data_IF_409873944854
#
_entry.id   IF_409873944854
#
_cell.length_a   1.000
_cell.length_b   1.000
_cell.length_c   1.000
_cell.angle_alpha   90.00
_cell.angle_beta   90.00
_cell.angle_gamma   90.00
#
_symmetry.space_group_name_H-M   'P 1'
#
loop_
_entity.id
_entity.type
_entity.pdbx_description
1 polymer ?
#
# COMPACT_ATOMS: atom_id res chain seq x y z
N UNK A 1 28.34 0.79 -17.92
CA UNK A 1 26.95 1.31 -17.76
C UNK A 1 26.71 2.66 -18.00
N UNK A 2 26.67 3.36 -18.96
CA UNK A 2 26.15 5.40 -18.82
C UNK A 2 25.11 5.41 -17.99
N UNK A 3 24.66 5.81 -16.79
CA UNK A 3 23.07 6.16 -16.04
C UNK A 3 23.08 7.23 -16.73
N UNK A 4 21.62 7.01 -17.12
CA UNK A 4 20.70 7.89 -17.77
C UNK A 4 21.23 8.15 -19.30
N UNK A 5 21.89 7.17 -19.83
CA UNK A 5 21.50 7.39 -21.76
C UNK A 5 20.91 6.03 -21.58
N UNK A 6 19.74 6.36 -22.97
CA UNK A 6 19.07 5.01 -23.54
C UNK A 6 20.19 4.41 -24.29
N UNK A 7 20.28 2.96 -23.47
CA UNK A 7 20.78 1.80 -24.18
C UNK A 7 20.66 1.88 -25.75
N UNK A 8 21.43 0.29 -26.23
CA UNK A 8 21.13 -0.29 -27.54
C UNK A 8 19.47 -0.90 -27.54
N UNK A 9 18.81 -0.28 -28.20
CA UNK A 9 17.28 -0.85 -28.00
C UNK A 9 17.60 -2.31 -29.06
N UNK A 10 17.58 -3.64 -28.30
CA UNK A 10 17.25 -4.89 -29.13
C UNK A 10 16.10 -5.94 -29.26
N UNK A 11 15.85 -6.42 -30.28
CA UNK A 11 14.84 -7.00 -29.90
C UNK A 11 14.95 -8.32 -29.33
N UNK A 12 14.13 -8.63 -28.71
CA UNK A 12 14.00 -10.08 -27.91
C UNK A 12 12.90 -10.74 -27.73
N UNK A 13 12.62 -11.82 -27.49
CA UNK A 13 11.39 -12.80 -27.32
C UNK A 13 10.69 -11.99 -25.95
N UNK A 14 9.76 -11.50 -26.03
CA UNK A 14 9.07 -11.40 -24.59
C UNK A 14 7.82 -11.34 -24.61
N UNK A 15 6.62 -12.06 -23.51
CA UNK A 15 5.61 -12.17 -23.35
C UNK A 15 4.73 -10.65 -23.22
N UNK A 16 3.28 -10.50 -23.91
CA UNK A 16 2.82 -9.46 -23.56
C UNK A 16 2.78 -8.80 -22.26
N UNK A 17 3.49 -7.48 -22.54
CA UNK A 17 3.49 -6.43 -21.19
C UNK A 17 4.83 -5.90 -21.52
N UNK A 18 5.50 -5.26 -19.76
CA UNK A 18 6.44 -4.66 -19.87
C UNK A 18 7.01 -5.19 -18.74
N UNK A 19 8.48 -5.16 -18.85
CA UNK A 19 9.35 -5.39 -17.97
C UNK A 19 10.76 -4.22 -17.89
N UNK A 20 10.39 -4.17 -16.79
CA UNK A 20 11.62 -2.86 -16.33
C UNK A 20 12.65 -3.24 -15.25
N UNK A 21 14.03 -3.04 -15.61
CA UNK A 21 14.61 -3.61 -14.84
C UNK A 21 15.60 -2.64 -14.41
N UNK A 22 16.32 -2.48 -12.90
CA UNK A 22 16.78 -1.27 -12.60
C UNK A 22 17.59 -1.72 -11.79
N UNK A 23 19.42 -1.80 -12.36
CA UNK A 23 20.34 -2.23 -11.39
C UNK A 23 21.22 -0.29 -11.33
N UNK A 24 21.64 -0.43 -10.01
CA UNK A 24 22.90 0.24 -9.58
C UNK A 24 22.14 1.46 -9.33
N UNK A 25 21.18 1.33 -8.21
CA UNK A 25 20.13 3.07 -8.27
C UNK A 25 20.83 3.77 -7.69
N UNK A 26 21.24 5.21 -8.01
CA UNK A 26 21.94 6.53 -7.82
C UNK A 26 23.44 5.98 -7.63
N UNK A 27 23.63 5.05 -8.41
CA UNK A 27 25.40 4.82 -8.56
C UNK A 27 25.96 6.29 -9.11
N UNK A 28 25.90 6.84 -10.07
CA UNK A 28 25.99 8.12 -10.36
C UNK A 28 25.40 9.48 -9.46
N UNK A 29 24.61 9.37 -8.56
CA UNK A 29 24.51 10.55 -7.60
C UNK A 29 24.82 10.24 -6.10
N UNK A 30 26.10 10.28 -5.93
CA UNK A 30 25.94 9.73 -4.33
C UNK A 30 25.81 10.99 -3.56
N UNK A 31 25.04 12.34 -3.75
CA UNK A 31 24.25 12.93 -2.59
C UNK A 31 22.99 12.21 -2.50
N UNK A 32 22.44 11.46 -3.44
CA UNK A 32 20.76 10.78 -3.52
C UNK A 32 21.35 9.55 -2.70
N UNK A 33 22.09 9.17 -3.42
CA UNK A 33 23.13 8.02 -2.44
C UNK A 33 22.47 7.89 -0.72
N UNK A 34 23.56 9.31 -0.43
CA UNK A 34 23.44 9.00 1.34
C UNK A 34 22.26 9.11 2.03
N UNK A 35 21.19 9.80 0.86
CA UNK A 35 19.96 9.92 1.54
C UNK A 35 19.10 8.35 1.85
N UNK A 36 19.59 7.39 1.18
CA UNK A 36 18.87 6.28 0.86
C UNK A 36 18.61 5.58 2.67
N UNK A 37 17.87 5.34 3.06
CA UNK A 37 17.61 4.84 4.17
C UNK A 37 18.47 3.20 4.08
N UNK A 38 18.66 2.54 5.51
CA UNK A 38 18.65 1.24 4.98
C UNK A 38 17.60 0.30 4.55
N UNK A 39 18.76 -0.41 3.73
CA UNK A 39 17.69 -1.87 2.71
C UNK A 39 16.60 -2.14 3.29
N UNK A 40 16.15 -2.16 4.79
CA UNK A 40 15.01 -2.80 5.27
C UNK A 40 13.78 -1.55 5.06
N UNK A 41 14.77 -0.65 5.72
CA UNK A 41 13.62 0.65 5.96
C UNK A 41 13.12 1.26 4.37
N UNK A 42 14.13 0.72 2.67
CA UNK A 42 13.55 1.37 1.94
C UNK A 42 12.57 -0.05 1.14
N UNK A 43 12.70 -1.07 1.55
CA UNK A 43 12.05 -2.66 1.32
C UNK A 43 10.48 -2.02 1.86
N UNK A 44 10.40 -1.29 3.50
CA UNK A 44 9.30 -1.50 4.12
C UNK A 44 8.24 0.09 3.50
N UNK A 45 9.06 1.12 3.04
CA UNK A 45 8.26 2.21 1.71
C UNK A 45 7.88 1.53 0.57
N UNK A 46 8.49 0.48 -0.36
CA UNK A 46 7.94 -0.01 -1.31
C UNK A 46 7.20 -0.98 -1.20
N UNK A 47 7.27 -1.31 0.10
CA UNK A 47 5.98 -2.55 0.51
C UNK A 47 4.70 -1.76 1.10
N UNK A 48 4.85 -0.63 0.91
CA UNK A 48 3.97 0.59 2.04
C UNK A 48 2.81 0.42 0.74
N UNK A 49 3.94 1.50 -0.25
CA UNK A 49 3.23 1.79 -1.83
C UNK A 49 2.48 0.73 -2.62
N UNK A 50 3.13 -0.32 -2.35
CA UNK A 50 2.79 -2.05 -3.16
C UNK A 50 1.33 -2.28 -2.71
N UNK A 51 1.57 -2.17 -0.95
CA UNK A 51 0.02 -2.52 -0.42
C UNK A 51 -0.80 -1.46 -0.52
N UNK A 52 -0.75 0.07 -0.60
CA UNK A 52 -1.51 0.56 -0.56
C UNK A 52 -2.46 0.52 -2.11
N UNK A 53 -1.42 0.57 -3.30
CA UNK A 53 -2.00 0.24 -5.02
C UNK A 53 -2.81 -1.40 -4.65
N UNK A 54 -2.55 -2.05 -4.33
CA UNK A 54 -2.73 -3.31 -3.99
C UNK A 54 -4.84 -3.41 -3.24
N UNK A 55 -4.70 -2.51 -2.46
CA UNK A 55 -5.62 -1.89 -1.66
C UNK A 55 -6.75 -1.40 -2.72
N UNK A 56 -6.41 -0.29 -3.46
CA UNK A 56 -6.92 0.17 -3.91
C UNK A 56 -7.38 -0.08 -5.49
N UNK A 57 -6.27 -1.55 -6.34
CA UNK A 57 -7.40 -2.05 -7.39
C UNK A 57 -7.17 -3.61 -6.98
N UNK A 58 -8.27 -3.74 -5.85
CA UNK A 58 -8.43 -5.27 -5.79
C UNK A 58 -8.46 -6.43 -6.66
N UNK A 59 -8.58 -5.73 -8.04
CA UNK A 59 -8.69 -6.87 -9.18
C UNK A 59 -7.61 -6.92 -9.91
N UNK A 60 -6.41 -6.25 -9.51
CA UNK A 60 -5.07 -6.73 -9.78
C UNK A 60 -4.21 -7.09 -8.70
N UNK A 61 -3.34 -8.33 -9.63
CA UNK A 61 -2.58 -9.15 -9.12
C UNK A 61 -1.15 -8.31 -8.46
N UNK A 62 -0.90 -7.80 -7.14
CA UNK A 62 0.46 -7.78 -6.89
C UNK A 62 1.36 -8.67 -6.24
N UNK A 63 2.48 -8.64 -6.29
CA UNK A 63 3.50 -9.75 -5.92
C UNK A 63 4.81 -8.88 -5.39
N UNK A 64 5.10 -8.98 -4.80
CA UNK A 64 6.60 -8.49 -3.65
C UNK A 64 7.18 -9.53 -3.56
N UNK A 65 8.42 -9.52 -3.96
CA UNK A 65 9.42 -10.68 -3.61
C UNK A 65 10.63 -9.84 -3.23
N UNK A 66 11.29 -10.27 -2.14
CA UNK A 66 12.57 -9.87 -1.78
C UNK A 66 12.97 -10.80 -0.86
N UNK A 67 14.84 -10.68 -0.78
CA UNK A 67 15.64 -11.55 -0.19
C UNK A 67 14.91 -13.00 -0.31
N UNK A 68 14.55 -13.56 -1.15
CA UNK A 68 13.61 -14.83 -1.45
C UNK A 68 12.72 -15.39 -1.38
N UNK A 69 11.71 -14.30 -0.25
CA UNK A 69 10.63 -14.52 0.43
C UNK A 69 9.26 -13.64 -0.16
N UNK A 70 8.47 -14.14 -0.39
CA UNK A 70 7.19 -13.17 -0.30
C UNK A 70 7.09 -12.65 0.46
N UNK A 71 6.76 -11.10 0.41
CA UNK A 71 6.62 -10.31 1.69
C UNK A 71 4.95 -9.70 1.52
N UNK A 72 4.33 -9.88 0.21
CA UNK A 72 3.25 -9.68 0.03
C UNK A 72 2.36 -9.95 -1.48
N UNK A 73 1.59 -10.71 -1.88
CA UNK A 73 0.40 -11.31 -2.54
C UNK A 73 -0.61 -10.99 -2.46
N UNK A 74 -1.17 -10.42 -3.34
CA UNK A 74 -2.55 -10.49 -4.02
C UNK A 74 -3.21 -10.87 -4.88
N UNK A 75 -4.25 -11.67 -4.63
CA UNK A 75 -5.17 -12.81 -5.86
C UNK A 75 -5.79 -11.87 -7.31
N UNK A 76 -5.97 -10.30 -6.51
CA UNK A 76 -6.80 -9.96 -7.68
C UNK A 76 -8.04 -10.24 -8.08
N UNK A 77 -8.51 -10.86 -6.87
CA UNK A 77 -10.45 -11.22 -6.88
C UNK A 77 -11.25 -10.06 -7.67
N UNK A 78 -11.13 -8.66 -6.78
CA UNK A 78 -11.81 -7.89 -7.57
C UNK A 78 -12.18 -7.44 -5.49
N UNK A 79 -12.39 -8.00 -5.04
CA UNK A 79 -12.97 -7.98 -3.41
C UNK A 79 -11.75 -7.20 -2.42
N UNK A 80 -12.25 -6.33 -1.57
CA UNK A 80 -11.54 -5.58 -0.98
C UNK A 80 -10.65 -6.46 0.14
N UNK A 81 -11.40 -7.02 1.09
CA UNK A 81 -11.15 -8.27 1.87
C UNK A 81 -9.85 -9.18 1.50
N UNK A 82 -9.62 -9.77 0.30
CA UNK A 82 -9.28 -10.75 -0.21
C UNK A 82 -7.48 -9.83 -0.31
N UNK A 83 -7.85 -8.70 -0.81
CA UNK A 83 -6.49 -7.70 -0.87
C UNK A 83 -6.08 -7.33 0.45
N UNK A 84 -6.85 -7.36 1.13
CA UNK A 84 -6.08 -7.07 2.74
C UNK A 84 -5.34 -8.35 3.33
N UNK A 85 -6.25 -9.37 2.87
CA UNK A 85 -5.81 -10.46 3.27
C UNK A 85 -4.23 -10.91 2.98
N UNK A 86 -4.02 -10.59 1.58
CA UNK A 86 -3.12 -10.78 0.62
C UNK A 86 -1.88 -9.69 0.98
N UNK A 87 -2.06 -8.53 1.61
CA UNK A 87 -1.68 -7.47 2.12
C UNK A 87 -1.03 -7.70 3.43
N UNK A 88 -1.85 -7.84 4.50
CA UNK A 88 -1.42 -7.77 6.00
C UNK A 88 -1.75 -9.48 6.48
N UNK A 89 -1.99 -10.34 5.62
CA UNK A 89 -2.13 -11.57 6.36
C UNK A 89 -3.83 -11.45 6.39
N UNK A 90 -4.72 -12.90 6.83
CA UNK A 90 -5.68 -13.75 6.98
C UNK A 90 -5.86 -13.27 8.56
N UNK A 91 -5.44 -13.43 8.89
CA UNK A 91 -5.19 -12.96 10.96
C UNK A 91 -6.15 -11.48 10.78
N UNK A 92 -5.33 -10.98 9.97
CA UNK A 92 -5.92 -9.23 10.28
C UNK A 92 -6.96 -9.43 9.34
N UNK A 93 -7.32 -9.27 8.17
CA UNK A 93 -8.47 -9.81 7.59
C UNK A 93 -9.85 -10.11 8.33
N UNK A 94 -9.74 -10.89 8.98
CA UNK A 94 -10.74 -11.60 9.78
C UNK A 94 -11.32 -10.51 10.72
N UNK A 95 -10.64 -9.82 11.30
CA UNK A 95 -10.33 -8.40 12.51
C UNK A 95 -10.90 -7.32 11.77
N UNK A 96 -11.14 -7.10 10.04
CA UNK A 96 -11.82 -5.92 9.56
C UNK A 96 -14.05 -6.30 9.84
N UNK A 97 -14.27 -4.95 10.34
CA UNK A 97 -15.34 -5.04 9.87
C UNK A 97 -15.93 -3.81 8.49
N UNK A 98 -16.72 -4.51 7.75
CA UNK A 98 -17.38 -3.90 6.74
C UNK A 98 -17.84 -2.00 7.40
N UNK A 99 -17.37 -1.17 6.32
CA UNK A 99 -18.44 0.07 7.00
C UNK A 99 -19.43 -0.21 5.83
N UNK A 100 -20.90 0.44 6.92
CA UNK A 100 -21.71 0.55 5.73
C UNK A 100 -21.62 1.77 4.81
N UNK A 101 -22.03 1.51 3.42
CA UNK A 101 -21.76 2.48 2.47
C UNK A 101 -22.34 3.62 3.13
N UNK A 102 -22.09 5.20 3.01
CA UNK A 102 -22.20 6.22 3.48
C UNK A 102 -22.15 7.47 2.18
N UNK A 103 -22.63 8.16 2.59
CA UNK A 103 -23.10 9.96 1.90
C UNK A 103 -23.86 10.23 1.44
N UNK A 104 -23.50 11.49 0.82
CA UNK A 104 -24.65 12.55 0.17
C UNK A 104 -24.69 12.52 -1.35
N UNK A 105 -25.47 12.86 -1.98
CA UNK A 105 -25.47 13.59 -3.63
C UNK A 105 -23.93 14.27 -3.41
N UNK A 106 -22.69 14.53 -3.05
CA UNK A 106 -21.40 15.06 -3.08
C UNK A 106 -20.81 13.99 -3.39
N UNK A 107 -20.55 12.96 -2.08
CA UNK A 107 -19.58 12.04 -2.10
C UNK A 107 -19.98 11.06 -1.61
N UNK A 108 -19.16 9.36 -1.85
CA UNK A 108 -19.37 8.09 -0.98
C UNK A 108 -18.08 7.71 -0.14
N UNK A 109 -18.70 7.35 0.88
CA UNK A 109 -17.71 6.64 1.38
C UNK A 109 -17.91 5.12 1.78
N UNK A 110 -17.32 4.24 1.32
CA UNK A 110 -16.73 2.65 1.05
C UNK A 110 -15.80 2.02 2.00
N UNK A 111 -15.74 1.01 2.38
CA UNK A 111 -14.49 0.70 3.10
C UNK A 111 -14.84 -0.49 4.73
N UNK A 112 -13.29 -0.79 5.26
CA UNK A 112 -13.16 -1.50 6.24
C UNK A 112 -12.40 -0.82 7.15
N UNK A 113 -13.08 -0.93 8.49
CA UNK A 113 -11.93 -0.55 9.70
C UNK A 113 -11.87 -1.63 10.65
N UNK A 114 -10.16 -1.58 11.16
CA UNK A 114 -10.15 -2.76 12.42
C UNK A 114 -10.89 -2.43 13.50
N UNK A 115 -11.50 -3.46 13.87
CA UNK A 115 -11.79 -3.71 15.59
C UNK A 115 -11.01 -2.83 16.52
N UNK A 116 -11.15 -1.79 17.67
CA UNK A 116 -10.80 -0.95 18.22
C UNK A 116 -9.77 -1.62 19.24
N UNK A 117 -10.08 -2.78 19.64
CA UNK A 117 -9.53 -4.07 20.29
C UNK A 117 -8.46 -4.39 19.93
N UNK A 118 -7.79 -3.65 18.64
CA UNK A 118 -6.38 -3.90 18.17
C UNK A 118 -5.79 -2.67 18.39
N UNK A 119 -5.15 -2.03 19.37
CA UNK A 119 -4.60 -1.05 19.59
C UNK A 119 -3.39 -1.11 19.58
N UNK A 120 -2.96 -1.42 18.42
CA UNK A 120 -1.51 -1.22 18.00
C UNK A 120 -0.42 0.19 18.37
N UNK A 121 0.28 0.04 19.05
CA UNK A 121 0.89 1.63 19.52
C UNK A 121 1.50 2.54 17.90
N UNK A 122 0.87 2.02 16.77
CA UNK A 122 1.51 2.55 15.66
C UNK A 122 0.66 2.38 14.45
N UNK A 123 0.45 4.12 13.68
CA UNK A 123 -0.25 4.18 12.94
C UNK A 123 -0.12 3.78 11.16
N UNK A 124 0.79 2.63 11.48
CA UNK A 124 0.98 2.26 10.35
C UNK A 124 0.03 1.70 9.47
N UNK A 125 -0.95 1.29 10.02
CA UNK A 125 -1.92 0.59 9.60
C UNK A 125 -3.19 1.26 8.81
N UNK A 126 -3.23 2.54 9.47
CA UNK A 126 -4.50 2.80 8.70
C UNK A 126 -4.43 3.69 6.86
N UNK A 127 -4.96 2.85 6.14
CA UNK A 127 -4.70 3.46 4.28
C UNK A 127 -6.41 4.54 4.47
N UNK A 128 -5.78 5.37 4.55
CA UNK A 128 -7.33 5.78 3.55
C UNK A 128 -7.22 6.15 1.90
N UNK A 129 -8.36 6.26 1.39
CA UNK A 129 -8.37 6.25 0.13
C UNK A 129 -9.45 7.45 -0.62
N UNK A 130 -8.77 8.22 -1.57
CA UNK A 130 -10.07 8.98 -1.94
C UNK A 130 -9.99 8.83 -3.49
N UNK A 131 -11.27 8.48 -4.10
CA UNK A 131 -11.19 8.22 -5.42
C UNK A 131 -10.57 7.43 -6.28
N UNK A 132 -10.24 6.42 -5.49
CA UNK A 132 -9.25 5.30 -6.04
C UNK A 132 -7.89 5.63 -6.19
N UNK A 133 -7.67 6.58 -5.32
CA UNK A 133 -5.86 7.07 -4.93
C UNK A 133 -5.61 6.74 -3.55
N UNK A 134 -4.62 5.81 -3.69
CA UNK A 134 -4.71 5.31 -2.24
C UNK A 134 -3.58 6.50 -1.40
N UNK A 135 -3.81 6.92 -0.03
CA UNK A 135 -3.22 8.16 0.60
C UNK A 135 -2.64 7.50 1.84
N UNK A 136 -1.43 7.29 1.59
CA UNK A 136 -0.29 6.69 3.16
C UNK A 136 -0.51 8.04 4.06
N UNK A 137 -0.88 7.67 5.64
CA UNK A 137 -1.35 8.40 6.99
C UNK A 137 -0.28 9.71 6.66
N UNK A 138 1.24 9.19 6.00
CA UNK A 138 2.59 9.96 6.20
C UNK A 138 1.87 10.97 5.22
N UNK A 139 1.56 10.72 4.28
CA UNK A 139 1.52 12.27 3.91
C UNK A 139 0.34 13.40 3.92
N UNK A 140 -0.91 13.09 5.11
CA UNK A 140 -1.99 13.70 5.80
C UNK A 140 -2.08 14.27 6.98
N UNK A 141 -1.68 14.62 7.85
CA UNK A 141 -1.88 14.60 9.14
C UNK A 141 -3.16 15.01 9.48
N UNK A 142 -4.21 15.66 8.71
CA UNK A 142 -5.02 16.59 9.25
C UNK A 142 -6.24 15.54 9.49
N UNK A 143 -6.34 14.28 7.89
CA UNK A 143 -7.19 13.43 7.86
C UNK A 143 -7.30 12.28 8.80
N UNK A 144 -5.90 12.04 9.52
CA UNK A 144 -5.71 11.30 10.87
C UNK A 144 -6.35 11.64 12.12
N UNK A 145 -6.20 12.41 12.21
CA UNK A 145 -6.69 13.25 13.61
C UNK A 145 -8.39 13.30 13.64
N UNK A 146 -8.93 13.31 12.65
CA UNK A 146 -10.32 13.45 12.91
C UNK A 146 -10.87 12.44 13.09
N UNK A 147 -10.93 11.34 12.05
CA UNK A 147 -11.67 9.92 11.90
C UNK A 147 -10.92 9.12 13.47
N UNK A 148 -9.79 9.41 13.90
CA UNK A 148 -9.55 8.39 15.32
C UNK A 148 -10.41 9.19 16.41
N UNK A 149 -10.50 10.37 16.57
CA UNK A 149 -11.21 11.19 17.69
C UNK A 149 -12.61 10.75 17.22
N UNK A 150 -13.78 11.19 16.20
CA UNK A 150 -14.75 10.32 16.12
C UNK A 150 -15.18 9.22 16.11
N UNK A 151 -13.68 8.02 16.36
CA UNK A 151 -14.09 6.38 16.01
C UNK A 151 -14.20 6.31 17.73
N UNK A 152 -13.16 7.37 18.60
CA UNK A 152 -13.29 7.08 20.06
C UNK A 152 -14.37 7.96 20.80
N UNK A 153 -15.37 8.60 20.17
CA UNK A 153 -16.21 9.38 21.15
C UNK A 153 -17.58 8.42 20.17
N UNK A 154 -17.72 7.78 19.48
CA UNK A 154 -18.74 7.00 19.00
C UNK A 154 -18.72 5.86 19.23
N UNK A 155 -17.66 4.93 19.82
CA UNK A 155 -17.76 3.97 20.41
C UNK A 155 -18.18 3.80 21.60
N UNK A 156 -19.33 4.20 21.98
CA UNK A 156 -20.25 4.58 23.22
C UNK A 156 -20.50 2.41 23.14
N UNK A 157 -19.65 1.67 24.22
CA UNK A 157 -20.14 0.58 24.76
C UNK A 157 -20.54 1.41 26.41
N UNK A 158 -21.66 1.61 26.64
CA UNK A 158 -22.06 0.77 27.91
C UNK A 158 -21.57 -0.35 28.58
#
# INVERSE_FOLDING_TARGET
MDFGKPGQVEKIGAPQGTRIEVTDLFNNTPARLKFLGSAGRELARVQSILASLALVNPHVTFNLVADGRDRLRTIGSGKLMDSIAGVYGQKIADQMIPLEPGGSSAFAVDGVVSSPSLTRANRMYITISVNGRGYSPVGCPMLSNRLITDFSQNAGFH
#
